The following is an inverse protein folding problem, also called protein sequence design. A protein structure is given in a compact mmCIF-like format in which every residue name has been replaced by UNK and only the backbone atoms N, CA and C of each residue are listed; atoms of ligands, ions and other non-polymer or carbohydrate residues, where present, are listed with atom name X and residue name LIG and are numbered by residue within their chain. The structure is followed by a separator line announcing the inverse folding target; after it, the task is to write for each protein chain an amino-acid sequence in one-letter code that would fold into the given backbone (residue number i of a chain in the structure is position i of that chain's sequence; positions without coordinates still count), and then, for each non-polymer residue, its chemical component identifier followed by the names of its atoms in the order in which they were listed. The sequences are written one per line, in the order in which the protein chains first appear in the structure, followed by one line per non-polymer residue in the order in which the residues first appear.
data_IF_215939453047
#
_entry.id   IF_215939453047
#
_cell.length_a   1.000
_cell.length_b   1.000
_cell.length_c   1.000
_cell.angle_alpha   90.00
_cell.angle_beta   90.00
_cell.angle_gamma   90.00
#
_symmetry.space_group_name_H-M   'P 1'
#
loop_
_entity.id
_entity.type
_entity.pdbx_description
1 polymer ?
#
# COMPACT_ATOMS: atom_id res chain seq x y z
N UNK A 1 -31.67 -32.14 23.10
CA UNK A 1 -30.44 -32.47 21.82
C UNK A 1 -30.38 -31.50 21.26
N UNK A 2 -29.31 -30.63 21.26
CA UNK A 2 -28.76 -29.21 20.79
C UNK A 2 -28.46 -29.85 19.54
N UNK A 3 -29.12 -29.71 18.44
CA UNK A 3 -28.08 -29.79 16.88
C UNK A 3 -26.69 -28.42 16.90
N UNK A 4 -25.65 -29.14 16.82
CA UNK A 4 -24.57 -28.88 16.20
C UNK A 4 -24.66 -28.51 14.94
N UNK A 5 -24.70 -27.04 15.05
CA UNK A 5 -24.75 -26.82 13.23
C UNK A 5 -23.06 -26.86 12.67
N UNK A 6 -22.75 -27.87 12.34
CA UNK A 6 -21.44 -28.06 11.61
C UNK A 6 -21.34 -26.19 11.46
N UNK A 7 -20.68 -25.59 11.57
CA UNK A 7 -19.68 -24.59 10.69
C UNK A 7 -19.44 -25.27 9.87
N UNK A 8 -20.13 -24.63 8.12
CA UNK A 8 -19.32 -24.89 7.26
C UNK A 8 -17.70 -24.37 7.18
N UNK A 9 -16.82 -25.19 7.23
CA UNK A 9 -15.83 -24.23 6.99
C UNK A 9 -15.67 -23.20 5.80
N UNK A 10 -15.89 -21.75 6.01
CA UNK A 10 -15.88 -20.64 5.23
C UNK A 10 -14.87 -21.32 3.62
N UNK A 11 -15.59 -21.00 2.89
CA UNK A 11 -14.84 -21.33 1.24
C UNK A 11 -13.62 -20.53 1.19
N UNK A 12 -12.68 -20.69 1.31
CA UNK A 12 -11.39 -20.22 1.01
C UNK A 12 -11.29 -19.60 -0.04
N UNK A 13 -11.57 -18.10 -0.47
CA UNK A 13 -11.97 -17.38 -1.63
C UNK A 13 -10.37 -17.64 -2.50
N UNK A 14 -10.02 -17.88 -3.43
CA UNK A 14 -8.97 -18.64 -4.96
C UNK A 14 -9.09 -17.41 -5.80
N UNK A 15 -8.28 -17.18 -6.41
CA UNK A 15 -7.68 -16.43 -7.27
C UNK A 15 -6.90 -17.16 -8.59
N UNK A 16 -7.72 -17.13 -9.64
CA UNK A 16 -7.28 -17.73 -10.80
C UNK A 16 -6.63 -16.38 -11.70
N UNK A 17 -4.71 -16.78 -11.44
CA UNK A 17 -4.25 -15.61 -12.55
C UNK A 17 -3.88 -16.53 -13.88
N UNK A 18 -4.29 -16.04 -15.19
CA UNK A 18 -4.49 -16.08 -16.57
C UNK A 18 -2.68 -15.62 -17.00
N UNK A 19 -1.71 -16.27 -17.38
CA UNK A 19 -0.56 -16.01 -17.80
C UNK A 19 -0.69 -15.67 -19.33
N UNK A 20 -1.57 -16.37 -20.06
CA UNK A 20 -1.50 -15.88 -21.45
C UNK A 20 -1.15 -17.83 -22.13
N UNK A 21 -0.68 -18.65 -20.92
CA UNK A 21 -0.31 -20.35 -21.41
C UNK A 21 -1.53 -21.25 -20.22
N UNK A 22 -1.46 -20.81 -19.03
CA UNK A 22 -1.82 -21.66 -18.60
C UNK A 22 -2.55 -20.50 -17.57
N UNK A 23 -3.75 -21.50 -16.64
CA UNK A 23 -4.35 -20.51 -15.16
C UNK A 23 -3.72 -21.22 -14.20
N UNK A 24 -3.03 -20.46 -13.45
CA UNK A 24 -2.53 -20.85 -11.35
C UNK A 24 -3.53 -20.29 -10.96
N UNK A 25 -3.68 -21.39 -9.50
CA UNK A 25 -4.62 -20.77 -8.86
C UNK A 25 -3.71 -20.17 -7.57
N UNK A 26 -4.07 -19.47 -7.32
CA UNK A 26 -3.91 -18.77 -5.76
C UNK A 26 -4.32 -18.92 -4.45
N UNK A 27 -3.79 -18.80 -3.29
CA UNK A 27 -5.36 -18.29 -2.28
C UNK A 27 -4.70 -17.23 -1.19
N UNK A 28 -5.45 -16.63 -0.36
CA UNK A 28 -5.46 -15.68 -0.03
C UNK A 28 -4.44 -15.72 1.40
N UNK A 29 -4.01 -15.36 1.95
CA UNK A 29 -3.68 -15.89 3.35
C UNK A 29 -5.16 -15.79 4.27
N UNK A 30 -5.30 -17.02 4.68
CA UNK A 30 -6.69 -17.24 5.20
C UNK A 30 -7.44 -16.84 6.42
N UNK A 31 -7.13 -15.26 6.61
CA UNK A 31 -7.95 -14.46 7.61
C UNK A 31 -9.26 -13.46 7.16
N UNK A 32 -9.92 -13.43 5.85
CA UNK A 32 -10.81 -13.38 5.26
C UNK A 32 -11.47 -13.67 4.37
N UNK A 33 -12.78 -13.58 4.18
CA UNK A 33 -13.63 -13.68 2.75
C UNK A 33 -13.65 -12.85 2.57
N UNK A 34 -12.64 -13.28 0.44
CA UNK A 34 -12.71 -11.71 -0.02
C UNK A 34 -13.82 -11.79 -1.12
N UNK A 35 -14.28 -10.74 -1.03
CA UNK A 35 -15.66 -10.30 -2.04
C UNK A 35 -15.32 -9.92 -3.15
N UNK A 36 -14.28 -8.89 -3.79
CA UNK A 36 -13.75 -8.64 -4.79
C UNK A 36 -12.30 -8.56 -5.19
N UNK A 37 -11.45 -8.19 -6.34
CA UNK A 37 -9.88 -7.72 -6.57
C UNK A 37 -10.22 -7.36 -7.53
N UNK A 38 -9.42 -6.05 -7.63
CA UNK A 38 -9.21 -5.14 -8.59
C UNK A 38 -7.82 -5.17 -8.53
N UNK A 39 -7.11 -5.41 -9.58
CA UNK A 39 -5.95 -5.31 -10.57
C UNK A 39 -5.47 -4.18 -10.79
N UNK A 40 -4.32 -3.21 -9.75
CA UNK A 40 -4.10 -1.96 -10.05
C UNK A 40 -2.81 -1.43 -10.79
N UNK A 41 -1.70 -2.86 -10.83
CA UNK A 41 -0.72 -2.74 -11.61
C UNK A 41 -0.05 -4.05 -11.85
N UNK A 42 0.89 -3.58 -12.88
CA UNK A 42 1.98 -5.16 -12.83
C UNK A 42 3.07 -4.59 -13.02
N UNK A 43 4.46 -4.69 -12.61
CA UNK A 43 5.82 -3.93 -12.61
C UNK A 43 6.96 -4.91 -13.04
N UNK A 44 7.39 -5.38 -13.65
CA UNK A 44 8.20 -6.57 -13.83
C UNK A 44 7.84 -7.72 -13.35
N UNK A 45 8.13 -8.28 -12.29
CA UNK A 45 7.45 -9.74 -11.78
C UNK A 45 6.96 -9.55 -10.61
N UNK A 46 6.32 -8.30 -10.14
CA UNK A 46 5.29 -8.12 -9.54
C UNK A 46 3.67 -7.54 -9.82
N UNK A 47 2.83 -8.21 -9.05
CA UNK A 47 1.78 -8.18 -9.62
C UNK A 47 0.80 -7.09 -8.24
N UNK A 48 0.05 -6.29 -8.22
CA UNK A 48 -0.63 -5.73 -7.42
C UNK A 48 -2.23 -5.29 -7.58
N UNK A 49 -2.74 -5.58 -6.41
CA UNK A 49 -4.33 -5.92 -6.20
C UNK A 49 -4.32 -5.28 -5.43
N UNK A 50 -5.78 -4.85 -5.64
CA UNK A 50 -6.79 -4.55 -4.35
C UNK A 50 -7.43 -5.39 -3.95
N UNK A 51 -7.82 -6.03 -2.90
CA UNK A 51 -8.78 -7.05 -2.33
C UNK A 51 -9.75 -6.36 -1.54
N UNK A 52 -10.98 -6.55 -1.89
CA UNK A 52 -12.17 -6.15 -0.95
C UNK A 52 -12.95 -7.26 -0.17
N UNK A 53 -12.63 -7.10 1.53
CA UNK A 53 -13.71 -7.68 1.78
C UNK A 53 -15.30 -7.89 1.75
N UNK A 54 -16.50 -8.72 3.00
CA UNK A 54 -17.67 -8.91 2.46
C UNK A 54 -17.94 -7.05 3.54
N UNK A 55 -17.03 -6.53 4.25
CA UNK A 55 -17.33 -5.14 4.86
C UNK A 55 -17.24 -4.07 3.89
N UNK A 56 -16.68 -4.39 2.81
CA UNK A 56 -16.34 -3.48 1.41
C UNK A 56 -14.52 -2.86 1.80
N UNK A 57 -13.88 -3.63 3.20
CA UNK A 57 -12.70 -2.98 2.95
C UNK A 57 -11.32 -3.74 2.20
N UNK A 58 -11.07 -2.40 1.19
CA UNK A 58 -10.09 -2.82 0.77
C UNK A 58 -8.34 -3.00 1.65
N UNK A 59 -7.78 -3.89 0.95
CA UNK A 59 -6.52 -4.25 1.41
C UNK A 59 -5.49 -4.41 0.03
N UNK A 60 -4.25 -3.91 0.08
CA UNK A 60 -3.42 -4.31 -1.02
C UNK A 60 -2.62 -5.16 -0.62
N UNK A 61 -2.94 -6.45 -1.55
CA UNK A 61 -1.73 -7.23 -1.75
C UNK A 61 -0.58 -6.89 -3.12
N UNK A 62 0.68 -7.55 -2.72
CA UNK A 62 1.70 -7.68 -3.94
C UNK A 62 2.18 -9.08 -3.76
N UNK A 63 2.20 -9.38 -5.21
CA UNK A 63 2.34 -10.95 -5.61
C UNK A 63 3.36 -11.01 -6.52
N UNK A 64 4.25 -12.37 -6.52
CA UNK A 64 5.07 -12.35 -7.79
C UNK A 64 4.27 -13.20 -8.79
N UNK A 65 4.64 -12.73 -9.89
CA UNK A 65 4.17 -13.29 -11.36
C UNK A 65 4.67 -15.18 -11.93
N UNK A 66 5.55 -15.35 -10.87
CA UNK A 66 6.05 -16.63 -10.58
C UNK A 66 5.43 -17.45 -10.16
N UNK A 67 5.36 -17.35 -8.92
CA UNK A 67 5.18 -18.02 -7.44
C UNK A 67 3.47 -18.10 -6.94
N UNK A 68 2.73 -16.52 -7.93
CA UNK A 68 1.31 -16.42 -7.32
C UNK A 68 1.05 -16.57 -6.01
N UNK A 69 2.63 -15.78 -5.21
CA UNK A 69 2.32 -15.90 -3.41
C UNK A 69 1.80 -14.33 -3.32
N UNK A 70 0.99 -14.08 -2.68
CA UNK A 70 0.37 -12.30 -2.22
C UNK A 70 0.81 -12.21 -1.01
N UNK A 71 1.50 -11.25 -0.68
CA UNK A 71 1.51 -10.49 0.53
C UNK A 71 1.01 -9.34 1.05
N UNK A 72 0.03 -9.49 1.75
CA UNK A 72 -0.46 -7.98 2.11
C UNK A 72 0.08 -7.04 2.81
N UNK A 73 0.05 -5.85 2.40
CA UNK A 73 1.19 -4.99 2.96
C UNK A 73 0.84 -4.20 4.25
N UNK A 74 -0.71 -4.27 4.48
CA UNK A 74 -0.79 -3.74 5.75
C UNK A 74 -0.28 -4.86 6.77
N UNK A 75 0.18 -6.10 7.09
CA UNK A 75 0.75 -6.80 7.73
C UNK A 75 2.33 -6.10 7.91
N UNK A 76 2.96 -5.44 6.70
CA UNK A 76 4.21 -5.26 6.62
C UNK A 76 4.27 -3.59 7.77
N UNK A 77 3.04 -2.70 7.52
CA UNK A 77 2.58 -1.88 7.77
C UNK A 77 2.76 -1.82 9.47
N UNK A 78 1.89 -2.94 9.30
CA UNK A 78 1.23 -2.64 11.16
C UNK A 78 -0.26 -3.00 11.26
N UNK A 79 -0.94 -3.31 12.21
CA UNK A 79 -2.18 -3.79 12.65
C UNK A 79 -3.14 -2.46 12.23
N UNK A 80 -2.65 -0.89 12.20
CA UNK A 80 -3.22 0.25 12.26
C UNK A 80 -3.40 0.88 11.04
N UNK A 81 -2.60 0.65 10.47
CA UNK A 81 -1.70 1.19 9.11
C UNK A 81 -2.60 1.16 7.97
N UNK A 82 -3.67 1.63 6.75
CA UNK A 82 -4.27 1.15 5.90
C UNK A 82 -3.54 2.22 4.60
N UNK A 83 -3.52 1.19 3.83
CA UNK A 83 -3.22 2.33 2.51
C UNK A 83 -4.69 2.69 1.89
N UNK A 84 -4.46 4.28 1.29
CA UNK A 84 -5.72 4.43 0.62
C UNK A 84 -5.47 4.51 -0.59
N UNK A 85 -6.66 3.38 -1.33
CA UNK A 85 -6.67 2.84 -2.69
C UNK A 85 -6.41 3.81 -3.98
N UNK A 86 -6.89 4.97 -3.55
CA UNK A 86 -7.22 5.84 -4.55
C UNK A 86 -5.85 6.31 -4.45
N UNK A 87 -4.68 6.52 -3.92
CA UNK A 87 -3.74 7.23 -3.56
C UNK A 87 -2.20 6.48 -3.32
N UNK A 88 -2.10 5.92 -4.15
CA UNK A 88 -1.32 4.82 -4.43
C UNK A 88 -0.12 5.07 -5.90
N UNK A 89 0.85 5.13 -6.30
CA UNK A 89 1.47 5.09 -7.30
C UNK A 89 2.60 4.30 -7.57
N UNK A 90 2.47 3.52 -8.73
CA UNK A 90 3.68 2.65 -9.00
C UNK A 90 4.24 2.71 -10.22
N UNK A 91 5.54 2.91 -10.06
CA UNK A 91 6.60 3.84 -10.80
C UNK A 91 7.49 2.15 -11.42
N UNK A 92 6.59 1.98 -12.83
CA UNK A 92 7.16 0.84 -13.45
C UNK A 92 8.53 1.23 -14.10
N UNK A 93 8.95 2.50 -14.42
CA UNK A 93 10.44 2.82 -14.57
C UNK A 93 11.45 2.41 -13.66
N UNK A 94 10.89 1.80 -12.06
CA UNK A 94 11.84 1.90 -11.22
C UNK A 94 10.99 0.01 -10.56
N UNK A 95 11.55 -0.42 -10.57
CA UNK A 95 10.66 -1.92 -10.17
C UNK A 95 10.94 -2.17 -8.58
N UNK A 96 10.12 -1.85 -7.82
CA UNK A 96 10.14 -2.32 -6.42
C UNK A 96 9.62 -0.59 -5.84
N UNK A 97 9.66 0.66 -6.59
CA UNK A 97 9.55 1.69 -6.17
C UNK A 97 7.82 1.72 -6.05
N UNK A 98 7.41 1.97 -4.63
CA UNK A 98 6.09 2.51 -4.95
C UNK A 98 5.67 3.86 -3.92
N UNK A 99 4.93 4.38 -4.17
CA UNK A 99 4.73 5.59 -2.98
C UNK A 99 3.04 5.50 -2.67
N UNK A 100 2.44 5.47 -1.69
CA UNK A 100 1.59 5.80 -1.24
C UNK A 100 0.99 6.21 0.33
N UNK A 101 -0.13 6.92 0.09
CA UNK A 101 -1.21 7.24 1.02
C UNK A 101 -1.51 6.42 1.99
N UNK A 102 -1.19 6.55 3.73
CA UNK A 102 -1.92 5.61 4.45
C UNK A 102 -2.53 6.45 5.42
N UNK A 103 -3.04 6.26 6.23
CA UNK A 103 -4.14 6.41 7.40
C UNK A 103 -3.77 5.81 8.72
N UNK A 104 -3.38 6.22 9.51
CA UNK A 104 -2.77 5.16 10.59
C UNK A 104 -3.85 6.16 12.03
N UNK A 105 -4.50 5.30 12.86
CA UNK A 105 -5.50 5.19 14.11
C UNK A 105 -4.45 5.35 15.14
N UNK A 106 -4.52 6.84 15.87
CA UNK A 106 -3.28 6.91 17.04
C UNK A 106 -4.71 7.62 17.91
N UNK A 107 -4.58 7.24 19.07
CA UNK A 107 -5.67 8.24 19.90
C UNK A 107 -6.56 8.48 19.21
N UNK A 108 -7.50 7.35 18.63
CA UNK A 108 -9.12 8.11 18.11
C UNK A 108 -8.55 8.96 17.12
N UNK A 109 -7.35 9.55 16.44
CA UNK A 109 -6.97 10.61 15.56
C UNK A 109 -6.90 9.93 14.47
N UNK A 110 -7.03 10.31 13.28
CA UNK A 110 -6.69 9.67 11.69
C UNK A 110 -5.49 10.49 11.88
N UNK A 111 -4.37 10.12 11.50
CA UNK A 111 -3.31 10.52 11.19
C UNK A 111 -2.89 10.11 9.22
N UNK A 112 -2.86 10.75 8.65
CA UNK A 112 -2.24 10.85 6.89
C UNK A 112 -0.92 10.84 7.05
N UNK A 113 -0.17 9.79 6.36
CA UNK A 113 1.27 9.72 5.89
C UNK A 113 1.47 9.79 4.38
N UNK A 114 2.53 9.56 4.26
CA UNK A 114 2.43 9.29 2.42
C UNK A 114 4.11 8.46 2.86
N UNK A 115 3.95 7.40 2.38
CA UNK A 115 5.18 6.11 2.44
C UNK A 115 5.90 5.52 1.31
N UNK A 116 6.77 5.85 1.34
CA UNK A 116 7.67 4.87 -0.14
C UNK A 116 8.20 3.76 0.57
N UNK A 117 8.28 3.40 -0.75
CA UNK A 117 8.69 1.59 -0.33
C UNK A 117 9.77 1.74 -1.76
N UNK A 118 10.88 1.10 -1.18
CA UNK A 118 11.82 0.94 -2.67
C UNK A 118 11.83 -1.31 -2.50
N UNK A 119 11.21 -1.87 -1.54
CA UNK A 119 11.15 -3.33 -1.74
C UNK A 119 9.95 -3.65 -1.21
N UNK A 120 8.83 -3.64 -1.75
CA UNK A 120 7.25 -3.26 -1.67
C UNK A 120 6.94 -4.23 -0.54
N UNK A 121 7.66 -5.59 -0.63
CA UNK A 121 7.37 -6.65 -0.16
C UNK A 121 8.10 -6.87 1.14
N UNK A 122 9.06 -5.72 1.28
CA UNK A 122 9.29 -5.90 2.85
C UNK A 122 9.50 -4.78 3.83
N UNK A 123 9.69 -3.53 2.88
CA UNK A 123 9.48 -2.41 3.83
C UNK A 123 9.32 -0.81 3.49
N UNK A 124 8.75 -0.26 4.75
CA UNK A 124 8.02 0.92 4.08
C UNK A 124 8.61 2.07 4.67
N UNK A 125 8.95 3.56 4.31
CA UNK A 125 8.91 4.47 5.60
C UNK A 125 8.77 5.78 4.96
N UNK A 126 8.32 6.33 5.97
CA UNK A 126 7.77 7.90 5.90
C UNK A 126 8.46 8.63 5.14
N UNK A 127 8.07 9.92 4.20
CA UNK A 127 9.05 10.72 3.54
C UNK A 127 9.58 11.64 3.96
N UNK A 128 10.61 11.97 4.82
CA UNK A 128 11.40 13.39 5.73
C UNK A 128 11.00 14.71 4.85
N UNK A 129 10.60 15.08 6.19
CA UNK A 129 10.42 16.86 6.02
C UNK A 129 12.00 17.67 6.00
N UNK A 130 12.28 18.53 5.03
CA UNK A 130 13.21 18.94 4.90
C UNK A 130 14.14 20.00 5.89
N UNK A 131 14.55 19.67 7.21
CA UNK A 131 14.79 20.77 8.05
C UNK A 131 15.05 22.15 7.85
N UNK A 132 15.50 22.68 6.66
CA UNK A 132 15.66 23.90 6.17
C UNK A 132 14.57 25.00 5.68
N UNK A 133 13.54 24.13 5.68
CA UNK A 133 12.12 25.07 5.24
C UNK A 133 11.07 24.83 6.45
N UNK A 134 11.46 24.44 7.43
CA UNK A 134 10.29 24.48 8.71
C UNK A 134 10.68 24.62 9.90
N UNK A 135 11.12 25.66 10.16
CA UNK A 135 11.69 26.15 11.89
C UNK A 135 10.32 25.29 12.97
N UNK A 136 9.40 25.41 12.63
CA UNK A 136 8.40 24.90 13.52
C UNK A 136 8.13 23.13 13.46
N UNK A 137 8.45 22.68 12.35
CA UNK A 137 8.24 21.05 12.94
C UNK A 137 9.69 21.05 13.38
N UNK A 138 11.31 21.33 13.60
CA UNK A 138 12.28 21.07 14.04
C UNK A 138 12.46 21.41 15.67
N UNK A 139 11.85 22.58 15.76
CA UNK A 139 11.46 22.85 17.21
C UNK A 139 11.17 21.61 18.03
N UNK A 140 10.19 20.77 17.32
CA UNK A 140 9.75 19.87 18.55
C UNK A 140 11.10 18.32 18.15
N UNK A 141 11.54 18.44 17.52
CA UNK A 141 12.48 17.18 17.16
C UNK A 141 13.95 17.23 18.62
N UNK A 142 14.20 18.50 18.81
CA UNK A 142 15.49 18.57 20.25
C UNK A 142 15.21 18.03 21.36
N UNK A 143 13.66 17.85 21.56
CA UNK A 143 12.96 17.18 23.08
C UNK A 143 13.06 15.44 22.61
N UNK A 144 13.77 14.72 21.77
CA UNK A 144 13.75 13.37 21.54
C UNK A 144 12.36 13.17 21.47
N UNK A 145 11.28 13.72 20.73
CA UNK A 145 10.07 13.04 20.25
C UNK A 145 10.42 12.80 19.13
N UNK A 146 9.50 11.65 18.60
CA UNK A 146 9.33 11.51 17.10
C UNK A 146 9.32 12.86 16.25
N UNK A 147 9.37 12.77 14.74
CA UNK A 147 9.49 14.34 13.82
C UNK A 147 7.95 14.17 14.14
N UNK A 148 6.83 14.87 14.77
CA UNK A 148 6.15 15.67 14.49
C UNK A 148 5.20 16.30 13.46
N UNK A 149 6.36 16.14 12.36
CA UNK A 149 5.71 16.66 10.60
C UNK A 149 6.00 15.24 9.86
N UNK A 150 4.68 15.18 9.46
CA UNK A 150 5.08 14.58 7.89
C UNK A 150 4.79 15.21 6.41
N UNK A 151 5.56 14.55 6.02
CA UNK A 151 5.23 15.12 4.69
C UNK A 151 3.91 14.11 3.74
N UNK A 152 2.74 14.75 3.64
CA UNK A 152 1.71 14.20 2.89
C UNK A 152 1.87 14.87 1.60
N UNK A 153 2.27 13.76 0.49
CA UNK A 153 2.10 14.24 -0.53
C UNK A 153 0.63 14.13 -1.52
N UNK A 154 0.27 14.75 -2.48
CA UNK A 154 -0.79 14.40 -3.15
C UNK A 154 -0.58 13.64 -4.13
N UNK A 155 -0.68 12.29 -4.31
CA UNK A 155 -0.59 11.17 -4.65
C UNK A 155 -2.23 10.62 -5.87
N UNK A 156 -2.12 11.22 -6.75
CA UNK A 156 -2.98 10.69 -7.93
C UNK A 156 -2.53 10.09 -8.78
N UNK A 157 -3.59 9.38 -9.50
CA UNK A 157 -3.72 8.37 -11.22
C UNK A 157 -3.50 9.38 -12.32
N UNK A 158 -4.14 11.02 -11.79
CA UNK A 158 -3.92 11.59 -12.69
C UNK A 158 -2.19 13.18 -12.73
N UNK A 159 -1.57 12.21 -14.03
CA UNK A 159 -0.71 13.00 -14.07
C UNK A 159 -0.22 14.83 -13.71
N UNK A 160 -1.36 15.65 -13.90
CA UNK A 160 -1.20 16.68 -13.93
C UNK A 160 -1.40 17.25 -12.38
N UNK A 161 -1.80 16.25 -11.29
CA UNK A 161 -2.12 16.26 -10.14
C UNK A 161 -1.41 15.65 -8.87
N UNK A 162 -0.71 14.09 -9.54
CA UNK A 162 0.03 13.44 -8.65
C UNK A 162 1.52 13.63 -8.90
N UNK A 163 2.37 12.58 -8.60
CA UNK A 163 3.50 12.92 -8.20
C UNK A 163 4.33 12.74 -10.37
N UNK A 164 5.21 12.80 -10.34
CA UNK A 164 5.92 12.72 -12.11
C UNK A 164 7.27 12.44 -11.76
N UNK A 165 7.79 11.76 -11.95
CA UNK A 165 9.39 11.48 -12.32
C UNK A 165 10.03 12.22 -14.03
N UNK A 166 11.11 12.89 -13.62
CA UNK A 166 11.66 14.01 -14.76
C UNK A 166 12.28 12.37 -15.77
N UNK A 167 11.78 12.04 -16.77
CA UNK A 167 12.45 11.84 -18.00
C UNK A 167 14.13 11.63 -18.24
N UNK A 168 14.47 13.14 -17.87
CA UNK A 168 15.54 13.11 -18.43
C UNK A 168 16.60 13.42 -16.87
N UNK A 169 16.62 13.05 -15.92
CA UNK A 169 17.03 12.62 -14.79
C UNK A 169 16.30 11.56 -14.07
N UNK A 170 17.00 10.05 -14.00
CA UNK A 170 16.65 9.26 -12.84
C UNK A 170 16.80 9.64 -11.87
N UNK A 171 15.50 9.36 -11.13
CA UNK A 171 15.51 9.38 -9.65
C UNK A 171 15.05 10.70 -9.05
N UNK A 172 14.96 11.76 -10.25
CA UNK A 172 14.02 12.71 -9.98
C UNK A 172 12.35 12.92 -9.50
N UNK A 173 11.86 13.22 -8.33
CA UNK A 173 10.37 12.78 -8.11
C UNK A 173 9.90 14.39 -7.99
N UNK A 174 9.01 14.69 -8.46
CA UNK A 174 8.78 15.81 -8.12
C UNK A 174 7.29 16.46 -8.08
N UNK A 175 5.96 17.12 -7.28
CA UNK A 175 4.96 16.68 -7.11
C UNK A 175 4.28 17.83 -6.12
N UNK A 176 3.19 17.71 -5.76
CA UNK A 176 2.51 18.86 -4.90
C UNK A 176 2.29 17.86 -3.40
N UNK A 177 2.35 18.27 -2.37
CA UNK A 177 2.09 18.24 -0.71
C UNK A 177 1.56 19.07 0.37
N UNK A 178 1.41 18.74 1.56
CA UNK A 178 1.49 19.34 2.63
C UNK A 178 2.71 18.70 4.02
N UNK A 179 3.06 19.71 4.31
CA UNK A 179 3.69 18.85 6.08
C UNK A 179 2.63 19.59 7.01
#
# INVERSE_FOLDING_TARGET
MTKNETKNPSAKTRLFIYDGRKSKQTSFPDFFEIKSVDVIGKVADEIFIFAKNETDEEFLFIGSSHDYKFTRVENILGVHSKIVSSEIQIFNEWPGLIIANTITMDDKKEIKDTLISFDSTNSWSSIQVSAHQNEECVKVSLLNIQPNCRLVLRISMDENLGLRSVKKAPFILYGYGNI
#
